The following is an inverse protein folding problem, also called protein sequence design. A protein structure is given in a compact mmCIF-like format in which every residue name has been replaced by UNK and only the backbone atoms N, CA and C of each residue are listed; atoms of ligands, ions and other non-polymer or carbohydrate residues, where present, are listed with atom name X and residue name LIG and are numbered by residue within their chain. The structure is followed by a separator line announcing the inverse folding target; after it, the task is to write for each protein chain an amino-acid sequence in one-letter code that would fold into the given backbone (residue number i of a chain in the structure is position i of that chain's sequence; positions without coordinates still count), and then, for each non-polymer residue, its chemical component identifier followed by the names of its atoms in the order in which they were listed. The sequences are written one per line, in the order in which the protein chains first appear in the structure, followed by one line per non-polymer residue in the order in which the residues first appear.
data_IF_301101730810
#
_entry.id   IF_301101730810
#
_cell.length_a   1.000
_cell.length_b   1.000
_cell.length_c   1.000
_cell.angle_alpha   90.00
_cell.angle_beta   90.00
_cell.angle_gamma   90.00
#
_symmetry.space_group_name_H-M   'P 1'
#
loop_
_entity.id
_entity.type
_entity.pdbx_description
1 polymer ?
#
# COMPACT_ATOMS: atom_id res chain seq x y z
N UNK A 1 -8.54 9.78 -20.45
CA UNK A 1 -7.06 9.64 -19.26
C UNK A 1 -6.43 8.97 -18.71
N UNK A 2 -5.57 7.87 -18.44
CA UNK A 2 -5.26 6.80 -17.85
C UNK A 2 -4.53 7.40 -16.57
N UNK A 3 -5.04 7.07 -15.94
CA UNK A 3 -4.15 8.14 -14.12
C UNK A 3 -3.74 6.69 -13.36
N UNK A 4 -2.42 6.94 -12.83
CA UNK A 4 -1.87 5.39 -11.88
C UNK A 4 -3.01 5.91 -10.04
N UNK A 5 -3.30 4.98 -9.70
CA UNK A 5 -3.98 5.21 -8.23
C UNK A 5 -2.96 4.30 -7.68
N UNK A 6 -2.44 4.82 -6.69
CA UNK A 6 -1.55 4.20 -5.50
C UNK A 6 -1.73 4.74 -3.96
N UNK A 7 -1.58 3.87 -3.03
CA UNK A 7 -1.70 3.88 -1.45
C UNK A 7 -1.21 3.40 -0.53
N UNK A 8 -0.93 3.92 0.47
CA UNK A 8 -0.18 3.27 1.83
C UNK A 8 0.72 2.72 1.77
N UNK A 9 2.22 3.57 0.71
CA UNK A 9 2.85 3.43 0.56
C UNK A 9 4.08 3.35 1.36
N UNK A 10 3.83 3.66 2.79
CA UNK A 10 4.44 3.76 4.11
C UNK A 10 6.12 3.64 3.81
N UNK A 11 6.66 4.57 3.10
CA UNK A 11 7.85 5.17 3.01
C UNK A 11 8.70 4.84 4.49
N UNK A 12 9.61 4.83 5.27
CA UNK A 12 9.92 4.58 6.28
C UNK A 12 9.38 3.13 7.03
N UNK A 13 8.94 2.37 6.58
CA UNK A 13 8.01 1.19 7.16
C UNK A 13 9.36 -0.03 7.75
N UNK A 14 8.56 -0.30 8.75
CA UNK A 14 9.79 -1.85 9.94
C UNK A 14 10.60 -1.01 10.58
N UNK A 15 10.61 0.22 11.02
CA UNK A 15 11.47 0.94 11.61
C UNK A 15 12.64 1.50 10.77
N UNK A 16 12.07 1.99 9.66
CA UNK A 16 13.01 2.79 8.69
C UNK A 16 14.09 1.58 8.03
N UNK A 17 13.46 0.53 7.95
CA UNK A 17 14.14 -0.82 7.19
C UNK A 17 14.50 -0.85 6.15
N UNK A 18 16.13 -0.71 6.04
CA UNK A 18 16.76 -1.15 4.53
C UNK A 18 16.40 -2.31 3.74
N UNK A 19 16.22 -2.86 4.50
CA UNK A 19 16.07 -4.21 4.01
C UNK A 19 14.37 -4.14 2.97
N UNK A 20 13.01 -3.42 3.87
CA UNK A 20 11.93 -3.68 3.34
C UNK A 20 11.80 -2.47 2.01
N UNK A 21 12.96 -1.38 2.27
CA UNK A 21 13.16 -0.12 1.26
C UNK A 21 13.50 -0.95 -0.07
N UNK A 22 14.35 -1.94 0.06
CA UNK A 22 14.85 -2.60 -0.72
C UNK A 22 14.14 -3.51 -2.00
N UNK A 23 13.53 -3.99 -0.76
CA UNK A 23 12.05 -4.72 -1.43
C UNK A 23 11.38 -4.02 -2.19
N UNK A 24 10.77 -3.00 -1.67
CA UNK A 24 10.17 -1.80 -2.13
C UNK A 24 10.38 -1.41 -3.58
N UNK A 25 11.87 -1.15 -3.51
CA UNK A 25 12.39 -0.64 -4.70
C UNK A 25 12.42 -1.73 -5.72
N UNK A 26 12.33 -2.96 -5.87
CA UNK A 26 11.87 -3.74 -6.96
C UNK A 26 10.68 -3.84 -7.89
N UNK A 27 9.75 -3.65 -6.89
CA UNK A 27 8.24 -2.98 -7.40
C UNK A 27 8.07 -1.69 -8.24
N UNK A 28 9.15 -0.86 -7.44
CA UNK A 28 9.00 0.65 -8.35
C UNK A 28 9.71 0.28 -9.16
N UNK A 29 11.21 0.20 -9.67
CA UNK A 29 11.88 -0.22 -10.65
C UNK A 29 11.19 -1.31 -12.09
N UNK A 30 10.66 -2.37 -11.62
CA UNK A 30 10.17 -3.44 -12.24
C UNK A 30 9.05 -3.37 -12.82
N UNK A 31 8.26 -2.93 -11.91
CA UNK A 31 6.23 -2.78 -12.53
C UNK A 31 6.24 -1.41 -12.67
N UNK A 32 6.29 -0.49 -11.34
CA UNK A 32 5.71 0.88 -11.46
C UNK A 32 5.92 1.58 -12.50
N UNK A 33 7.37 1.81 -12.41
CA UNK A 33 7.62 2.96 -13.67
C UNK A 33 7.75 2.23 -14.93
N UNK A 34 8.11 1.29 -14.91
CA UNK A 34 7.90 0.74 -16.52
C UNK A 34 6.40 1.13 -17.06
N UNK A 35 5.44 0.36 -16.11
CA UNK A 35 3.72 0.67 -15.95
C UNK A 35 3.90 2.32 -16.91
N UNK A 36 4.13 3.39 -16.01
CA UNK A 36 4.01 4.61 -16.26
C UNK A 36 4.23 5.16 -17.33
N UNK A 37 5.48 4.55 -18.19
CA UNK A 37 6.24 4.48 -19.38
C UNK A 37 5.79 3.88 -20.42
N UNK A 38 5.19 2.56 -20.19
CA UNK A 38 4.57 1.95 -21.11
C UNK A 38 2.74 2.08 -21.77
N UNK A 39 2.11 2.86 -20.53
CA UNK A 39 0.86 3.45 -20.63
C UNK A 39 0.45 4.96 -20.66
N UNK A 40 2.20 5.57 -20.96
CA UNK A 40 1.87 6.77 -21.10
C UNK A 40 1.20 8.10 -19.69
N UNK A 41 0.94 7.55 -18.86
CA UNK A 41 0.90 7.93 -17.68
C UNK A 41 1.07 8.84 -17.06
N UNK A 42 0.83 10.39 -16.78
CA UNK A 42 1.79 11.14 -16.86
C UNK A 42 0.71 11.85 -15.34
N UNK A 43 -0.45 10.96 -14.78
CA UNK A 43 -0.80 11.81 -13.43
C UNK A 43 -1.32 10.83 -12.63
N UNK A 44 -0.90 10.97 -11.18
CA UNK A 44 -0.63 9.84 -9.94
C UNK A 44 -1.35 10.51 -9.19
N UNK A 45 -2.51 9.61 -8.22
CA UNK A 45 -3.15 9.69 -7.28
C UNK A 45 -2.93 8.95 -6.52
N UNK A 46 -2.48 9.73 -5.09
CA UNK A 46 -1.55 9.31 -3.72
C UNK A 46 -2.91 9.09 -2.92
N UNK A 47 -3.33 7.92 -2.37
CA UNK A 47 -4.82 8.23 -1.55
C UNK A 47 -4.26 7.92 -0.44
N UNK A 48 -2.87 8.11 0.27
CA UNK A 48 -2.56 8.15 1.59
C UNK A 48 -1.58 7.26 2.42
N UNK A 49 -1.25 7.52 3.75
CA UNK A 49 -0.59 7.08 4.51
C UNK A 49 0.92 6.90 3.16
N UNK A 50 1.07 8.04 2.69
CA UNK A 50 2.29 7.58 2.00
C UNK A 50 3.75 7.48 3.05
N UNK A 51 4.35 8.33 3.74
CA UNK A 51 5.03 7.85 4.86
C UNK A 51 4.10 7.20 6.25
N UNK A 52 5.09 6.15 6.75
CA UNK A 52 4.69 5.47 7.86
C UNK A 52 4.40 6.04 9.13
N UNK A 53 5.08 6.92 9.58
CA UNK A 53 4.92 7.41 11.13
C UNK A 53 4.53 8.91 11.48
N UNK A 54 3.73 9.11 12.10
CA UNK A 54 3.20 10.27 11.96
C UNK A 54 4.27 11.23 12.48
N UNK A 55 5.36 10.91 13.35
CA UNK A 55 5.97 12.12 14.25
C UNK A 55 7.46 12.46 13.38
N UNK A 56 8.29 11.23 12.43
CA UNK A 56 9.25 11.52 11.95
C UNK A 56 9.48 10.56 11.03
N UNK A 57 10.60 10.29 10.49
CA UNK A 57 11.22 9.42 9.35
C UNK A 57 13.21 9.65 9.66
N UNK A 58 13.70 8.61 9.52
CA UNK A 58 15.10 8.98 9.26
C UNK A 58 15.42 9.47 8.06
N UNK A 59 16.94 10.06 7.98
CA UNK A 59 17.23 10.31 6.95
C UNK A 59 17.62 9.60 5.68
N UNK A 60 18.30 8.73 5.93
CA UNK A 60 18.25 7.37 4.52
C UNK A 60 17.08 7.28 4.00
N UNK A 61 15.86 6.97 5.00
CA UNK A 61 14.37 6.38 4.50
C UNK A 61 14.17 7.27 3.82
N UNK A 62 13.81 8.73 4.44
CA UNK A 62 13.99 9.85 3.26
C UNK A 62 14.30 10.14 2.16
N UNK A 63 16.08 10.41 2.24
CA UNK A 63 16.45 10.14 0.61
C UNK A 63 16.26 9.19 0.14
N UNK A 64 16.09 7.95 0.37
CA UNK A 64 15.47 6.87 -0.24
C UNK A 64 14.11 6.62 -0.97
N UNK A 65 13.24 7.52 -0.56
CA UNK A 65 11.96 7.79 -1.15
C UNK A 65 12.28 9.05 -1.83
N UNK A 66 13.26 10.17 -1.75
CA UNK A 66 13.11 11.29 -3.15
C UNK A 66 14.02 11.05 -4.02
N UNK A 67 15.12 9.80 -3.86
CA UNK A 67 15.99 9.63 -4.75
C UNK A 67 15.41 8.47 -5.94
N UNK A 68 14.33 7.41 -5.29
CA UNK A 68 13.67 6.32 -6.02
C UNK A 68 12.56 6.90 -6.24
N UNK A 69 11.64 7.77 -5.89
CA UNK A 69 10.32 7.98 -6.36
C UNK A 69 10.43 9.22 -6.99
N UNK A 70 10.19 10.65 -5.81
CA UNK A 70 9.89 11.89 -6.00
C UNK A 70 10.50 12.44 -7.34
N UNK A 71 11.87 12.02 -7.15
CA UNK A 71 12.73 13.01 -8.48
C UNK A 71 12.75 12.48 -9.81
N UNK A 72 12.25 11.30 -9.91
CA UNK A 72 12.38 10.33 -11.19
C UNK A 72 11.14 10.68 -11.28
N UNK A 73 9.43 11.11 -10.70
CA UNK A 73 8.26 11.30 -11.26
C UNK A 73 8.94 13.01 -11.87
N UNK A 74 9.54 13.71 -10.92
CA UNK A 74 9.54 14.99 -11.77
C UNK A 74 10.38 15.01 -12.82
N UNK A 75 11.78 14.50 -13.05
CA UNK A 75 11.87 14.52 -14.05
C UNK A 75 11.27 13.84 -15.32
N UNK A 76 10.33 12.68 -14.82
CA UNK A 76 9.30 11.94 -16.03
C UNK A 76 8.38 13.44 -16.07
N UNK A 77 8.30 14.25 -15.25
CA UNK A 77 7.16 15.64 -15.72
C UNK A 77 5.79 15.08 -15.30
N UNK A 78 5.78 13.70 -14.18
CA UNK A 78 4.46 13.14 -13.59
C UNK A 78 4.11 14.21 -12.56
N UNK A 79 2.70 15.10 -12.46
CA UNK A 79 1.82 15.30 -11.49
C UNK A 79 1.45 14.37 -10.59
N UNK A 80 1.79 14.69 -9.36
CA UNK A 80 1.20 13.64 -8.18
C UNK A 80 0.24 14.88 -7.34
N UNK A 81 -0.78 14.23 -7.18
CA UNK A 81 -1.96 14.20 -6.16
C UNK A 81 -1.84 13.73 -4.77
N UNK A 82 -1.62 13.97 -3.78
CA UNK A 82 -1.53 12.95 -2.16
C UNK A 82 -2.29 13.29 -1.27
N UNK A 83 -3.13 12.67 -1.10
CA UNK A 83 -4.13 12.99 0.08
C UNK A 83 -3.74 12.19 1.42
N UNK A 84 -3.57 13.54 2.82
CA UNK A 84 -3.31 12.93 3.58
C UNK A 84 -4.16 11.77 4.45
N UNK A 85 -3.37 10.60 4.26
CA UNK A 85 -3.74 9.47 5.49
C UNK A 85 -3.76 9.66 6.76
N UNK A 86 -4.32 8.65 7.82
CA UNK A 86 -3.96 9.05 8.86
C UNK A 86 -2.56 9.00 9.59
N UNK A 87 -1.78 7.88 9.10
CA UNK A 87 -0.18 7.86 8.97
C UNK A 87 0.49 9.18 8.79
N UNK A 88 -0.02 10.05 8.10
CA UNK A 88 0.84 11.14 7.82
C UNK A 88 0.16 12.92 8.52
N UNK A 89 -0.63 12.56 9.16
CA UNK A 89 -0.95 13.46 9.92
C UNK A 89 -0.44 13.26 11.15
N UNK A 90 0.37 14.42 11.76
CA UNK A 90 0.82 14.70 13.12
C UNK A 90 0.20 14.74 14.32
N UNK A 91 -1.04 15.29 14.40
CA UNK A 91 -1.79 14.82 15.32
C UNK A 91 -3.26 14.11 14.80
N UNK A 92 -3.52 13.60 16.02
CA UNK A 92 -4.55 12.41 15.42
C UNK A 92 -6.02 12.78 15.01
N UNK A 93 -6.36 14.43 15.88
CA UNK A 93 -7.55 14.72 15.47
C UNK A 93 -7.53 16.22 14.54
N UNK A 94 -6.53 16.03 13.90
CA UNK A 94 -6.26 17.03 13.02
C UNK A 94 -5.64 17.05 11.92
N UNK A 95 -5.56 17.18 10.52
CA UNK A 95 -4.76 17.44 9.09
C UNK A 95 -3.47 18.30 9.12
N UNK A 96 -3.97 19.15 9.65
CA UNK A 96 -2.98 20.74 9.48
C UNK A 96 -1.40 20.57 9.27
N UNK A 97 -0.79 19.68 10.66
CA UNK A 97 0.53 19.26 10.23
C UNK A 97 0.34 18.15 9.56
N UNK A 98 1.35 17.71 8.61
CA UNK A 98 1.40 16.56 7.56
C UNK A 98 2.54 16.44 7.32
N UNK A 99 3.24 15.00 7.06
CA UNK A 99 4.20 14.80 6.71
C UNK A 99 4.64 15.39 4.90
N UNK A 100 3.28 14.75 4.50
CA UNK A 100 3.52 15.55 3.06
C UNK A 100 3.28 16.23 2.66
N UNK A 101 2.76 17.10 3.31
CA UNK A 101 2.70 19.06 2.93
C UNK A 101 4.87 19.15 3.22
N UNK A 102 5.00 18.80 5.03
CA UNK A 102 6.11 19.46 4.79
C UNK A 102 7.37 18.88 4.19
N UNK A 103 7.20 17.25 3.71
CA UNK A 103 8.46 16.80 3.49
C UNK A 103 8.64 17.24 1.62
N UNK A 104 7.58 17.98 1.39
CA UNK A 104 7.54 17.30 0.03
C UNK A 104 7.10 18.82 -1.10
N UNK A 105 7.63 19.54 0.26
CA UNK A 105 7.38 21.32 -0.65
C UNK A 105 8.49 21.52 -1.68
N UNK A 106 9.79 20.76 -2.09
CA UNK A 106 10.64 21.39 -3.19
C UNK A 106 10.19 20.97 -4.55
N UNK A 107 8.90 20.30 -4.43
CA UNK A 107 8.43 19.53 -5.44
C UNK A 107 7.18 19.62 -6.10
N UNK A 108 7.33 20.65 -7.43
CA UNK A 108 6.17 21.19 -7.75
C UNK A 108 5.49 20.19 -8.31
N UNK A 109 5.29 19.30 -8.94
CA UNK A 109 4.94 18.41 -9.16
C UNK A 109 3.92 17.57 -8.68
N UNK A 110 3.94 18.05 -6.86
CA UNK A 110 3.31 17.07 -6.05
C UNK A 110 2.43 18.67 -5.63
N UNK A 111 1.04 17.59 -5.31
CA UNK A 111 0.21 18.52 -4.73
C UNK A 111 -0.67 17.95 -3.70
N UNK A 112 -0.84 18.15 -2.49
CA UNK A 112 -1.16 18.12 -1.29
C UNK A 112 -2.49 18.14 -0.95
N UNK A 113 -3.14 17.47 -0.44
CA UNK A 113 -4.68 17.41 -0.10
C UNK A 113 -4.92 17.20 1.21
N UNK A 114 -5.17 18.13 2.13
CA UNK A 114 -5.21 18.40 3.74
C UNK A 114 -6.64 18.46 4.31
N UNK A 115 -7.58 18.86 2.89
CA UNK A 115 -9.16 19.02 3.14
C UNK A 115 -9.57 18.66 2.26
N UNK A 116 -10.84 17.93 1.95
CA UNK A 116 -11.73 18.00 0.60
C UNK A 116 -11.87 18.74 -0.34
N UNK A 117 -11.49 18.36 -1.46
CA UNK A 117 -11.51 19.20 -2.88
C UNK A 117 -12.11 18.56 -3.73
N UNK A 118 -12.90 19.27 -4.46
CA UNK A 118 -13.19 18.53 -5.92
C UNK A 118 -11.84 19.09 -7.18
N UNK A 119 -11.55 18.10 -7.02
CA UNK A 119 -10.29 18.51 -8.42
C UNK A 119 -10.49 17.79 -9.50
N UNK A 120 -10.15 18.25 -10.64
CA UNK A 120 -10.38 17.91 -12.22
C UNK A 120 -8.98 16.71 -12.54
N UNK A 121 -9.80 15.52 -12.72
CA UNK A 121 -8.51 14.65 -13.65
C UNK A 121 -9.33 14.24 -15.07
N UNK A 122 -8.51 15.04 -16.00
CA UNK A 122 -8.91 15.66 -17.58
C UNK A 122 -10.65 15.99 -17.53
N UNK A 123 -11.28 15.23 -18.12
CA UNK A 123 -12.89 15.69 -18.02
C UNK A 123 -13.70 15.43 -16.61
N UNK A 124 -12.98 14.42 -15.92
CA UNK A 124 -13.71 13.57 -14.60
C UNK A 124 -13.67 14.80 -13.08
N UNK A 125 -14.95 15.19 -12.35
CA UNK A 125 -14.98 15.50 -11.34
C UNK A 125 -14.42 14.80 -10.30
N UNK A 126 -13.73 14.43 -9.49
CA UNK A 126 -13.49 13.88 -8.13
C UNK A 126 -13.67 14.54 -7.54
N UNK A 127 -14.15 14.34 -5.99
CA UNK A 127 -13.89 14.65 -5.01
C UNK A 127 -12.83 13.79 -3.88
N UNK A 128 -11.57 14.45 -3.72
CA UNK A 128 -10.49 14.29 -2.82
C UNK A 128 -11.34 14.41 -1.28
N UNK A 129 -11.03 12.94 -0.63
CA UNK A 129 -11.24 12.81 0.65
C UNK A 129 -10.30 12.44 1.71
N UNK A 130 -9.46 13.10 2.42
CA UNK A 130 -8.56 13.01 3.17
C UNK A 130 -8.79 12.66 4.22
N UNK A 131 -7.92 12.43 5.41
CA UNK A 131 -8.09 11.22 6.50
C UNK A 131 -9.19 12.59 7.21
N UNK A 132 -10.83 11.41 7.90
CA UNK A 132 -11.59 12.18 8.53
C UNK A 132 -11.17 11.92 9.78
N UNK A 133 -11.56 13.34 10.74
CA UNK A 133 -11.11 13.48 12.26
C UNK A 133 -12.10 13.88 12.36
N UNK A 134 -11.71 14.52 14.00
CA UNK A 134 -12.61 15.19 14.88
C UNK A 134 -12.62 16.39 14.42
N UNK A 135 -11.87 17.20 13.86
CA UNK A 135 -12.15 18.50 13.54
C UNK A 135 -12.59 18.61 12.08
N UNK A 136 -12.75 17.47 10.90
CA UNK A 136 -13.03 17.91 9.36
C UNK A 136 -14.45 17.13 9.51
N UNK A 137 -14.66 16.39 10.46
CA UNK A 137 -15.97 15.38 10.09
C UNK A 137 -17.46 16.27 9.72
N UNK A 138 -17.64 16.92 10.44
CA UNK A 138 -18.57 17.46 10.61
C UNK A 138 -18.89 18.66 8.52
N UNK A 139 -17.78 19.19 8.74
CA UNK A 139 -17.74 19.65 7.34
C UNK A 139 -17.14 18.52 6.14
N UNK A 140 -16.41 18.00 5.94
CA UNK A 140 -16.13 16.52 5.49
C UNK A 140 -17.76 16.09 4.75
N UNK A 141 -18.63 15.32 5.89
CA UNK A 141 -19.90 15.02 5.42
C UNK A 141 -21.26 15.93 4.70
N UNK A 142 -21.12 17.69 4.92
CA UNK A 142 -21.47 18.65 4.42
C UNK A 142 -21.27 18.50 2.79
N UNK A 143 -19.86 18.39 2.91
CA UNK A 143 -19.80 18.32 1.34
C UNK A 143 -19.84 16.92 0.52
N UNK A 144 -19.57 16.22 1.00
CA UNK A 144 -20.43 14.64 0.58
C UNK A 144 -21.65 14.75 0.34
N UNK A 145 -22.35 15.32 0.89
CA UNK A 145 -23.76 15.95 0.32
C UNK A 145 -24.14 16.55 -0.66
N UNK A 146 -23.33 17.71 -0.78
CA UNK A 146 -23.73 19.05 -1.45
C UNK A 146 -23.22 18.71 -3.21
N UNK A 147 -21.47 17.70 -2.89
CA UNK A 147 -20.66 17.57 -4.08
C UNK A 147 -21.57 17.26 -5.55
N UNK A 148 -21.12 17.60 -6.47
CA UNK A 148 -21.86 17.32 -7.28
C UNK A 148 -20.78 15.71 -7.99
N UNK A 149 -19.93 15.81 -7.92
CA UNK A 149 -19.25 14.39 -8.27
C UNK A 149 -19.65 13.33 -8.09
N UNK A 150 -19.46 12.41 -9.25
CA UNK A 150 -20.02 11.07 -9.38
C UNK A 150 -18.75 10.09 -8.91
N UNK A 151 -17.90 10.63 -8.41
CA UNK A 151 -16.53 9.77 -8.15
C UNK A 151 -15.45 10.22 -7.07
N UNK A 152 -15.60 9.74 -6.09
CA UNK A 152 -14.36 10.28 -5.09
C UNK A 152 -13.58 9.54 -4.77
N UNK A 153 -12.27 9.97 -4.14
CA UNK A 153 -11.22 9.13 -3.95
C UNK A 153 -11.05 9.60 -2.48
N UNK A 154 -10.45 8.49 -1.61
CA UNK A 154 -9.96 9.03 -0.43
C UNK A 154 -8.78 8.33 0.64
N UNK A 155 -9.03 8.30 1.54
CA UNK A 155 -8.49 7.72 2.87
C UNK A 155 -9.59 7.90 3.87
N UNK A 156 -10.48 6.24 3.71
CA UNK A 156 -11.47 5.91 4.45
C UNK A 156 -11.76 5.10 5.13
N UNK A 157 -12.07 5.08 6.58
CA UNK A 157 -12.50 4.19 7.26
C UNK A 157 -14.02 3.63 7.73
N UNK A 158 -14.69 2.78 6.46
CA UNK A 158 -15.54 2.63 6.41
C UNK A 158 -16.24 1.31 6.69
N UNK A 159 -17.46 0.85 7.48
CA UNK A 159 -17.72 -0.80 8.21
C UNK A 159 -18.03 -1.50 6.69
N UNK A 160 -17.38 -2.86 6.82
CA UNK A 160 -17.93 -4.02 6.07
C UNK A 160 -16.60 -4.44 5.05
N UNK A 161 -15.67 -3.74 5.24
CA UNK A 161 -14.71 -3.77 4.56
C UNK A 161 -13.24 -4.85 4.75
N UNK A 162 -12.53 -5.54 4.40
CA UNK A 162 -11.35 -6.39 4.85
C UNK A 162 -10.14 -5.48 5.27
N UNK A 163 -9.41 -5.40 6.36
CA UNK A 163 -8.44 -4.61 7.06
C UNK A 163 -7.43 -5.88 6.57
N UNK A 164 -7.65 -7.32 6.17
CA UNK A 164 -6.74 -7.96 5.96
C UNK A 164 -7.39 -9.23 5.54
N UNK A 165 -6.73 -10.51 5.09
CA UNK A 165 -7.54 -11.66 4.49
C UNK A 165 -8.36 -12.27 5.57
N UNK A 166 -8.54 -11.88 6.64
CA UNK A 166 -9.19 -12.89 8.01
C UNK A 166 -10.24 -11.86 8.48
N UNK A 167 -9.61 -10.29 8.87
CA UNK A 167 -10.53 -9.68 9.27
C UNK A 167 -10.98 -8.44 8.59
N UNK A 168 -12.85 -8.60 8.92
CA UNK A 168 -13.61 -7.43 8.36
C UNK A 168 -13.76 -6.25 9.51
N UNK A 169 -13.69 -5.12 9.06
CA UNK A 169 -13.75 -3.70 9.99
C UNK A 169 -15.38 -3.85 10.07
N UNK A 170 -15.77 -4.02 11.54
CA UNK A 170 -17.28 -4.20 12.07
C UNK A 170 -17.47 -2.42 12.69
N UNK A 171 -16.40 -1.55 12.89
CA UNK A 171 -16.41 -0.02 13.31
C UNK A 171 -15.97 0.93 11.77
N UNK A 172 -16.41 2.26 12.11
CA UNK A 172 -16.29 2.63 10.99
C UNK A 172 -17.50 3.47 10.59
N UNK A 173 -17.23 4.61 9.60
CA UNK A 173 -18.54 5.22 8.63
C UNK A 173 -19.08 4.11 8.08
N UNK A 174 -20.55 4.63 8.11
CA UNK A 174 -21.33 3.68 7.29
C UNK A 174 -21.23 4.05 5.71
N UNK A 175 -21.06 2.66 4.95
CA UNK A 175 -20.74 3.06 3.97
C UNK A 175 -22.17 4.09 2.65
N UNK A 176 -23.23 3.76 3.45
CA UNK A 176 -24.53 4.75 3.04
C UNK A 176 -24.47 6.64 3.12
N UNK A 177 -23.62 6.34 3.56
CA UNK A 177 -23.24 8.05 3.78
C UNK A 177 -21.94 8.58 1.94
N UNK A 178 -21.83 7.53 1.37
CA UNK A 178 -21.62 7.28 -0.12
C UNK A 178 -22.15 6.94 -1.15
N UNK A 179 -23.46 6.75 -0.93
CA UNK A 179 -24.68 6.09 -1.80
C UNK A 179 -24.26 7.07 -2.94
N UNK A 180 -24.27 8.35 -2.99
CA UNK A 180 -24.70 9.08 -4.23
C UNK A 180 -23.56 9.12 -5.37
N UNK A 181 -22.49 8.60 -5.10
CA UNK A 181 -21.09 7.76 -5.86
C UNK A 181 -21.58 6.92 -6.96
N UNK A 182 -20.97 7.28 -7.93
CA UNK A 182 -20.81 5.75 -8.57
C UNK A 182 -19.71 4.94 -8.70
N UNK A 183 -18.23 5.67 -8.10
CA UNK A 183 -17.16 4.69 -7.97
C UNK A 183 -16.61 5.73 -6.68
N UNK A 184 -16.37 4.65 -5.80
CA UNK A 184 -15.43 5.36 -4.48
C UNK A 184 -14.15 4.25 -4.13
N UNK A 185 -12.93 4.81 -4.54
CA UNK A 185 -11.69 4.28 -3.93
C UNK A 185 -10.73 4.86 -2.78
N UNK A 186 -10.52 3.80 -2.34
CA UNK A 186 -9.69 4.08 -0.69
C UNK A 186 -8.56 3.76 -0.52
N UNK A 187 -7.60 4.39 0.04
CA UNK A 187 -6.70 3.77 1.02
C UNK A 187 -7.01 3.49 2.20
N UNK A 188 -6.13 3.11 2.97
CA UNK A 188 -6.13 2.94 4.36
C UNK A 188 -6.07 1.50 4.89
N UNK A 189 -7.31 0.52 4.44
CA UNK A 189 -7.37 -1.09 4.12
C UNK A 189 -5.83 -1.67 3.54
N UNK A 190 -4.88 -2.13 3.84
CA UNK A 190 -3.98 -3.13 2.60
C UNK A 190 -4.50 -4.08 1.72
N UNK A 191 -5.79 -4.36 2.33
CA UNK A 191 -5.98 -5.68 1.75
C UNK A 191 -7.18 -5.06 0.47
N UNK A 192 -7.46 -5.81 -1.06
CA UNK A 192 -7.94 -5.14 -1.75
C UNK A 192 -9.46 -5.90 -1.32
N UNK A 193 -10.58 -5.01 -1.70
CA UNK A 193 -12.05 -5.38 -1.22
C UNK A 193 -12.58 -4.27 -1.47
N UNK A 194 -13.82 -4.94 -2.88
CA UNK A 194 -14.87 -4.07 -2.87
C UNK A 194 -16.50 -4.31 -2.78
N UNK A 195 -17.28 -3.70 -2.92
CA UNK A 195 -18.66 -4.13 -2.97
C UNK A 195 -19.60 -3.95 -4.02
N UNK A 196 -18.19 -3.55 -5.26
CA UNK A 196 -19.26 -2.91 -6.99
C UNK A 196 -19.19 -1.33 -6.62
N UNK A 197 -19.22 -0.74 -6.10
CA UNK A 197 -19.08 0.70 -5.87
C UNK A 197 -17.81 1.00 -5.16
N UNK A 198 -17.70 0.69 -3.72
CA UNK A 198 -16.49 1.36 -3.02
C UNK A 198 -15.39 0.20 -3.33
N UNK A 199 -14.07 0.46 -3.58
CA UNK A 199 -13.26 -0.14 -3.46
C UNK A 199 -12.27 0.19 -2.65
N UNK A 200 -11.58 -0.88 -1.87
CA UNK A 200 -10.25 -0.37 -1.05
C UNK A 200 -8.99 -1.28 -2.27
N UNK A 201 -8.02 -0.11 -2.61
CA UNK A 201 -7.14 -0.78 -3.53
C UNK A 201 -5.96 -1.41 -2.97
N UNK A 202 -5.69 -1.72 -1.44
CA UNK A 202 -4.69 -1.85 -1.00
C UNK A 202 -3.43 -1.55 -1.50
N UNK A 203 -2.04 -1.60 -0.14
CA UNK A 203 -1.15 -1.12 -0.42
C UNK A 203 0.11 -2.00 -1.68
N UNK A 204 0.80 -1.41 -1.97
CA UNK A 204 1.78 -1.92 -2.79
C UNK A 204 2.59 -3.11 -3.06
N UNK A 205 2.66 -3.64 -1.63
CA UNK A 205 3.32 -5.01 -1.09
C UNK A 205 3.59 -5.18 0.24
N UNK A 206 3.61 -6.28 0.28
CA UNK A 206 3.75 -6.67 1.35
C UNK A 206 4.49 -6.49 2.44
N UNK A 207 4.04 -6.18 3.56
CA UNK A 207 4.69 -5.86 4.92
C UNK A 207 4.74 -6.19 6.49
N UNK A 208 3.50 -7.22 6.37
CA UNK A 208 3.68 -8.11 7.55
C UNK A 208 2.92 -9.58 7.48
N UNK A 209 3.29 -10.34 8.03
CA UNK A 209 2.82 -11.76 7.84
C UNK A 209 1.19 -12.09 7.44
N UNK A 210 0.41 -11.24 8.01
CA UNK A 210 -0.98 -11.11 7.39
C UNK A 210 -1.09 -11.03 5.94
N UNK A 211 0.44 -10.49 5.42
CA UNK A 211 0.28 -10.05 3.86
C UNK A 211 0.47 -11.17 2.84
N UNK A 212 0.39 -12.31 3.66
CA UNK A 212 1.12 -13.39 2.56
C UNK A 212 0.57 -14.01 1.85
N UNK A 213 0.26 -14.23 0.49
CA UNK A 213 -0.27 -14.79 -0.58
C UNK A 213 -1.76 -13.91 -1.05
N UNK A 214 -1.51 -12.72 -0.51
CA UNK A 214 -2.41 -11.42 -0.96
C UNK A 214 -1.96 -10.63 -2.29
N UNK A 215 -3.31 -10.22 -3.02
CA UNK A 215 -2.81 -9.66 -4.19
C UNK A 215 -2.23 -8.52 -3.66
N UNK A 216 -0.93 -7.63 -4.21
CA UNK A 216 -0.87 -6.30 -3.63
C UNK A 216 -0.32 -5.67 -5.21
N UNK A 217 -0.42 -4.14 -5.44
CA UNK A 217 0.24 -3.49 -6.35
C UNK A 217 -0.45 -2.22 -6.37
N UNK A 218 -0.90 -1.68 -7.46
CA UNK A 218 -1.62 -0.43 -8.13
C UNK A 218 -2.46 -0.30 -9.02
N UNK A 219 -3.53 0.50 -9.38
CA UNK A 219 -4.20 0.58 -10.48
C UNK A 219 -4.19 1.02 -11.58
N UNK A 220 -4.21 1.39 -12.61
CA UNK A 220 -4.75 2.15 -13.44
C UNK A 220 -5.85 2.68 -13.61
N UNK A 221 -6.28 3.95 -13.44
CA UNK A 221 -7.96 4.16 -13.58
C UNK A 221 -8.11 5.16 -15.05
N UNK A 222 -9.28 4.61 -16.13
CA UNK A 222 -9.43 5.39 -17.43
C UNK A 222 -10.79 6.54 -16.56
N UNK A 223 -10.35 7.79 -16.69
CA UNK A 223 -11.04 8.32 -17.07
C UNK A 223 -12.65 9.38 -17.35
N UNK A 224 -12.26 8.47 -18.90
CA UNK A 224 -13.16 8.61 -19.71
C UNK A 224 -14.27 7.46 -19.56
N UNK A 225 -13.97 5.92 -19.56
CA UNK A 225 -14.87 5.28 -19.23
C UNK A 225 -14.78 4.61 -17.92
N UNK A 226 -14.21 5.07 -17.21
CA UNK A 226 -14.00 4.57 -15.68
C UNK A 226 -14.19 2.85 -15.19
N UNK A 227 -12.98 2.63 -15.82
CA UNK A 227 -12.59 1.43 -15.75
C UNK A 227 -11.33 1.34 -15.02
N UNK A 228 -11.50 0.36 -14.23
CA UNK A 228 -10.11 -0.05 -12.97
C UNK A 228 -9.92 -0.96 -13.62
N UNK A 229 -7.97 -1.23 -13.72
CA UNK A 229 -7.19 -2.42 -14.20
C UNK A 229 -6.12 -2.68 -13.10
N UNK A 230 -6.43 -3.33 -12.16
CA UNK A 230 -5.25 -3.83 -11.15
C UNK A 230 -3.95 -3.94 -11.91
N UNK A 231 -2.63 -3.58 -11.25
CA UNK A 231 -1.01 -3.85 -11.68
C UNK A 231 -0.95 -4.63 -10.81
N UNK A 232 -0.56 -5.95 -11.05
CA UNK A 232 -0.18 -6.70 -9.62
C UNK A 232 1.84 -6.53 -9.56
N UNK A 233 2.42 -6.46 -8.16
CA UNK A 233 3.37 -6.49 -7.72
C UNK A 233 3.40 -8.15 -7.53
N UNK A 234 4.55 -8.87 -8.51
CA UNK A 234 5.16 -10.01 -8.40
C UNK A 234 6.01 -10.37 -7.28
N UNK A 235 6.49 -9.23 -6.93
CA UNK A 235 8.20 -9.87 -5.90
C UNK A 235 6.81 -9.52 -4.36
N UNK A 236 7.59 -10.78 -3.56
CA UNK A 236 7.29 -11.12 -2.27
C UNK A 236 8.69 -10.98 -1.18
N UNK A 237 7.82 -10.57 0.10
CA UNK A 237 9.08 -10.67 1.44
C UNK A 237 8.88 -11.68 2.10
N UNK A 238 7.64 -12.24 2.45
CA UNK A 238 7.22 -13.13 3.26
C UNK A 238 6.58 -14.82 2.57
N UNK A 239 7.40 -16.06 3.65
CA UNK A 239 7.07 -16.96 2.40
C UNK A 239 7.12 -18.12 3.92
N UNK A 240 5.60 -18.78 3.89
CA UNK A 240 5.38 -20.13 4.45
C UNK A 240 6.10 -21.62 3.53
N UNK A 241 7.10 -22.23 4.67
CA UNK A 241 7.85 -23.29 4.10
C UNK A 241 7.05 -24.17 4.84
N UNK A 242 6.30 -25.50 4.30
CA UNK A 242 5.98 -26.80 4.87
C UNK A 242 6.82 -27.70 4.61
N UNK A 243 7.71 -28.03 5.64
CA UNK A 243 8.64 -28.60 6.10
C UNK A 243 8.86 -30.23 4.96
N UNK A 244 7.58 -30.64 5.06
CA UNK A 244 7.24 -32.24 5.12
C UNK A 244 6.63 -32.02 3.49
N UNK A 245 6.36 -31.05 3.31
CA UNK A 245 5.82 -31.11 1.44
C UNK A 245 6.68 -30.09 0.78
N UNK A 246 8.41 -30.36 1.06
CA UNK A 246 9.81 -30.31 0.66
C UNK A 246 10.66 -30.60 0.50
N UNK A 247 10.82 -31.28 -1.18
CA UNK A 247 11.70 -31.77 -1.36
C UNK A 247 12.99 -31.47 -1.20
N UNK A 248 13.92 -32.15 0.24
CA UNK A 248 15.01 -31.93 0.53
C UNK A 248 16.48 -31.96 -0.55
N UNK A 249 16.35 -32.50 -1.55
CA UNK A 249 17.27 -32.96 -2.73
C UNK A 249 17.38 -31.96 -3.56
N UNK A 250 15.72 -31.44 -4.00
CA UNK A 250 15.31 -30.30 -5.50
C UNK A 250 15.24 -28.90 -4.82
N UNK A 251 15.27 -28.87 -3.50
CA UNK A 251 15.36 -27.82 -2.92
C UNK A 251 15.46 -26.96 -3.20
N UNK A 252 15.31 -25.46 -3.89
CA UNK A 252 16.44 -24.16 -4.44
C UNK A 252 16.02 -23.22 -3.60
N UNK A 253 16.69 -22.77 -3.04
CA UNK A 253 16.99 -21.53 -1.66
C UNK A 253 17.62 -20.55 -2.21
N UNK A 254 17.65 -20.18 -3.62
CA UNK A 254 18.16 -19.20 -3.91
C UNK A 254 17.12 -17.68 -3.67
N UNK A 255 15.49 -18.32 -4.08
CA UNK A 255 14.61 -17.35 -3.56
C UNK A 255 14.24 -16.77 -2.47
N UNK A 256 14.89 -17.59 -1.49
CA UNK A 256 14.65 -16.64 -0.08
C UNK A 256 15.77 -15.83 0.24
N UNK A 257 16.68 -15.51 -0.29
CA UNK A 257 17.95 -14.91 -0.51
C UNK A 257 17.01 -13.28 -0.05
N UNK A 258 17.31 -12.97 1.45
CA UNK A 258 16.82 -11.26 1.56
C UNK A 258 15.26 -11.50 2.05
N UNK A 259 14.85 -12.77 2.09
CA UNK A 259 13.57 -13.10 2.42
C UNK A 259 12.80 -13.22 3.73
N UNK A 260 12.08 -13.08 4.63
CA UNK A 260 11.43 -13.38 5.89
C UNK A 260 10.74 -15.00 5.82
N UNK A 261 11.33 -16.02 6.43
CA UNK A 261 10.95 -17.57 5.62
C UNK A 261 10.11 -17.86 7.33
N UNK A 262 9.19 -18.35 7.39
CA UNK A 262 8.49 -19.12 8.47
C UNK A 262 8.52 -20.68 8.01
N UNK A 263 9.61 -21.70 8.78
CA UNK A 263 9.05 -23.07 8.33
C UNK A 263 8.45 -23.82 9.17
N UNK A 264 7.54 -24.56 9.01
CA UNK A 264 5.85 -25.05 9.13
C UNK A 264 6.47 -26.25 9.15
N UNK A 265 6.38 -27.07 10.85
CA UNK A 265 6.69 -28.57 11.04
C UNK A 265 5.47 -29.38 11.81
N UNK A 266 4.90 -30.44 10.79
CA UNK A 266 3.81 -30.97 11.18
C UNK A 266 3.88 -32.23 11.96
N UNK A 267 5.48 -32.56 11.90
CA UNK A 267 6.16 -33.86 12.09
C UNK A 267 7.62 -34.35 12.65
N UNK A 268 7.81 -34.39 13.72
CA UNK A 268 9.07 -34.56 14.60
C UNK A 268 10.01 -35.77 14.10
N UNK A 269 9.83 -35.92 12.73
CA UNK A 269 10.21 -37.49 12.61
C UNK A 269 11.86 -38.04 12.30
N UNK A 270 12.63 -36.78 12.16
CA UNK A 270 14.39 -36.41 11.10
C UNK A 270 14.38 -35.48 11.70
N UNK A 271 15.33 -35.35 13.07
CA UNK A 271 16.24 -34.21 13.56
C UNK A 271 17.45 -33.67 12.75
N UNK A 272 18.23 -35.26 12.40
CA UNK A 272 18.96 -34.49 11.49
C UNK A 272 18.94 -33.84 9.89
N UNK A 273 17.64 -34.35 9.51
CA UNK A 273 17.41 -34.12 8.03
C UNK A 273 16.94 -32.60 7.90
N UNK A 274 16.15 -32.42 9.35
CA UNK A 274 15.60 -31.21 9.56
C UNK A 274 17.02 -30.11 9.74
N UNK A 275 17.25 -30.37 10.72
CA UNK A 275 18.55 -29.54 10.61
C UNK A 275 19.72 -28.50 9.54
N UNK A 276 19.75 -30.35 8.74
CA UNK A 276 20.70 -29.78 7.68
C UNK A 276 19.55 -29.03 6.62
N UNK A 277 18.49 -29.12 6.35
CA UNK A 277 17.21 -28.14 5.97
C UNK A 277 17.37 -26.93 6.37
N UNK A 278 17.46 -26.62 7.73
CA UNK A 278 17.65 -25.49 8.42
C UNK A 278 18.81 -24.48 7.84
N UNK A 279 19.93 -25.12 8.05
CA UNK A 279 20.84 -24.85 7.83
C UNK A 279 21.39 -24.37 6.17
N UNK A 280 20.83 -25.35 5.37
CA UNK A 280 20.57 -24.41 3.88
C UNK A 280 19.87 -23.94 3.86
N UNK A 281 18.98 -23.43 4.57
CA UNK A 281 17.99 -21.97 4.44
C UNK A 281 18.94 -20.84 5.16
N UNK A 282 19.48 -21.24 6.26
CA UNK A 282 20.88 -19.91 6.65
C UNK A 282 21.79 -19.66 5.65
N UNK A 283 22.29 -20.74 4.83
CA UNK A 283 23.48 -20.19 4.03
C UNK A 283 22.86 -19.71 2.46
N UNK A 284 21.59 -19.38 2.39
CA UNK A 284 20.96 -19.02 1.14
C UNK A 284 20.93 -17.54 1.09
N UNK A 285 21.30 -17.36 2.35
CA UNK A 285 21.10 -15.37 2.66
C UNK A 285 20.08 -15.28 3.10
N UNK A 286 18.98 -15.26 3.60
CA UNK A 286 17.84 -15.39 4.23
C UNK A 286 17.52 -14.32 5.34
N UNK A 287 16.96 -13.26 5.49
CA UNK A 287 16.74 -12.07 6.35
C UNK A 287 16.50 -12.56 8.07
N UNK A 288 15.45 -13.73 7.60
CA UNK A 288 14.92 -13.88 9.39
C UNK A 288 14.52 -15.50 8.69
N UNK A 289 14.48 -16.33 9.80
CA UNK A 289 14.30 -17.59 9.78
C UNK A 289 13.20 -17.89 10.80
N UNK A 290 12.03 -18.26 11.05
CA UNK A 290 11.26 -18.80 12.25
C UNK A 290 10.53 -20.12 12.13
N UNK A 291 10.94 -20.88 13.06
CA UNK A 291 10.32 -22.20 13.08
C UNK A 291 9.14 -22.34 13.58
N UNK A 292 7.81 -23.36 12.98
CA UNK A 292 6.53 -22.90 13.86
C UNK A 292 6.64 -24.82 13.97
N UNK A 293 6.01 -25.29 15.25
CA UNK A 293 5.83 -26.60 15.25
C UNK A 293 4.21 -26.47 14.99
N UNK A 294 3.10 -26.99 14.22
CA UNK A 294 2.29 -26.82 14.18
C UNK A 294 1.72 -28.27 14.16
N UNK A 295 1.37 -29.10 15.15
CA UNK A 295 1.09 -30.40 15.85
C UNK A 295 -0.69 -30.05 15.07
N UNK A 296 -0.93 -30.96 14.21
CA UNK A 296 -2.74 -31.24 14.56
C UNK A 296 -3.00 -32.01 15.06
N UNK A 297 -3.77 -32.26 16.28
CA UNK A 297 -4.37 -32.90 17.39
C UNK A 297 -5.29 -33.27 16.49
#
# INVERSE_FOLDING_TARGET
MKVAIITDQHFGARKNSKLFHDYFLKFYDEVFFPTLEKEGITTIVDMGDTFDNRTGINFAALAWAKDNYYDRLQKMGVKVHTIVGNHTAYYKNTNTINAVDLLLREYDNVEVYSAPEEVKLDKLKVLFIPWINQENEADTLKIIEKTTCNCAMGHLELQGFRVNRQIVMEHGMECSLFEKFSHVFSGHYHTRSTDGKISYLGNPYEMFWSDVNDARGFHIFDTETLERTPVNNPHRMFYNIYYEDTPHQTFDTREYENKIVKVVVRKKTDTKNFEKFVDKLYSSGIAELKVVENFDF
#
